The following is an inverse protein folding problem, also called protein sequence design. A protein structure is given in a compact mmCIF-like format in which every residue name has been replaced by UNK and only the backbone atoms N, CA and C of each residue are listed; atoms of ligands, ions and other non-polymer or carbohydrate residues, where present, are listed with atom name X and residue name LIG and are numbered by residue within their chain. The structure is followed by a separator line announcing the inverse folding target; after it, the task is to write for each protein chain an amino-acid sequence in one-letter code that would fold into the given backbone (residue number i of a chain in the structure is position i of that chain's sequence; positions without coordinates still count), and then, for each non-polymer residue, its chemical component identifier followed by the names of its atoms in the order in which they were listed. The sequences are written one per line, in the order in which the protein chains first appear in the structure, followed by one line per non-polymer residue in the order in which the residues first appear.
data_IF_322202877184
#
_entry.id   IF_322202877184
#
_cell.length_a   1.000
_cell.length_b   1.000
_cell.length_c   1.000
_cell.angle_alpha   90.00
_cell.angle_beta   90.00
_cell.angle_gamma   90.00
#
_symmetry.space_group_name_H-M   'P 1'
#
loop_
_entity.id
_entity.type
_entity.pdbx_description
1 polymer ?
#
# COMPACT_ATOMS: atom_id res chain seq x y z
N UNK A 1 5.23 9.13 5.97
CA UNK A 1 4.18 9.25 5.15
C UNK A 1 3.11 8.47 5.47
N UNK A 2 1.63 8.26 5.15
CA UNK A 2 0.50 7.83 5.99
C UNK A 2 -0.41 7.65 3.98
N UNK A 3 -0.50 5.84 5.05
CA UNK A 3 -1.10 5.59 3.40
C UNK A 3 -2.75 5.79 3.31
N UNK A 4 -3.55 5.68 2.73
CA UNK A 4 -4.88 6.13 2.54
C UNK A 4 -5.47 4.71 1.78
N UNK A 5 -6.57 4.41 2.23
CA UNK A 5 -7.25 3.24 2.51
C UNK A 5 -7.33 3.75 0.63
N UNK A 6 -7.60 2.55 -0.52
CA UNK A 6 -7.30 2.44 -1.80
C UNK A 6 -5.66 3.08 -2.10
N UNK A 7 -4.89 2.98 -1.54
CA UNK A 7 -3.57 3.26 -2.27
C UNK A 7 -3.00 2.18 -2.65
N UNK A 8 -2.21 1.97 -3.72
CA UNK A 8 -1.99 1.20 -4.35
C UNK A 8 -0.30 1.13 -3.74
N UNK A 9 0.29 0.37 -3.21
CA UNK A 9 1.70 0.19 -2.46
C UNK A 9 2.65 -0.96 -3.12
N UNK A 10 3.77 -1.05 -2.99
CA UNK A 10 5.13 -1.89 -2.95
C UNK A 10 4.98 -2.56 -1.59
N UNK A 11 5.22 -3.79 -1.31
CA UNK A 11 5.70 -4.21 -0.36
C UNK A 11 6.63 -4.95 -0.03
N UNK A 12 7.23 -4.15 0.34
CA UNK A 12 9.05 -4.84 0.54
C UNK A 12 9.44 -5.97 1.68
N UNK A 13 10.82 -6.61 1.12
CA UNK A 13 11.39 -7.20 1.90
C UNK A 13 12.16 -6.67 2.69
N UNK A 14 12.74 -7.29 3.82
CA UNK A 14 13.61 -6.75 4.75
C UNK A 14 14.94 -6.23 4.09
N UNK A 15 15.10 -6.31 2.79
CA UNK A 15 16.42 -6.74 2.20
C UNK A 15 16.32 -5.31 1.07
N UNK A 16 14.95 -4.58 1.34
CA UNK A 16 14.35 -3.59 0.10
C UNK A 16 14.10 -3.96 -0.66
N UNK A 17 14.39 -4.89 -1.00
CA UNK A 17 13.62 -5.28 -2.99
C UNK A 17 11.72 -5.56 -2.45
N UNK A 18 11.39 -4.80 -3.65
CA UNK A 18 9.94 -5.53 -3.99
C UNK A 18 9.22 -6.75 -3.92
N UNK A 19 8.53 -7.27 -2.56
CA UNK A 19 8.24 -8.56 -2.85
C UNK A 19 6.94 -8.42 -3.50
N UNK A 20 6.09 -7.72 -3.34
CA UNK A 20 4.79 -7.49 -4.35
C UNK A 20 4.18 -6.23 -4.55
N UNK A 21 2.87 -6.03 -4.95
CA UNK A 21 2.10 -4.95 -4.52
C UNK A 21 0.29 -5.38 -4.42
N UNK A 22 0.29 -3.96 -3.63
CA UNK A 22 -0.91 -4.34 -2.95
C UNK A 22 -1.76 -3.04 -2.51
N UNK A 23 -2.97 -3.20 -2.41
CA UNK A 23 -3.79 -1.71 -1.89
C UNK A 23 -4.26 -1.70 -0.63
N UNK A 24 -4.37 -0.84 -0.33
CA UNK A 24 -4.28 -0.77 1.52
C UNK A 24 -5.80 -0.67 1.70
N UNK A 25 -6.16 -1.81 2.47
CA UNK A 25 -7.89 -1.27 2.96
C UNK A 25 -7.79 -0.99 4.33
N UNK A 26 -7.03 -0.51 5.00
CA UNK A 26 -7.00 0.16 6.15
C UNK A 26 -5.51 0.31 7.35
N UNK A 27 -5.39 1.28 8.18
CA UNK A 27 -4.54 1.22 9.22
C UNK A 27 -5.11 0.59 10.18
N UNK A 28 -4.65 0.28 10.97
CA UNK A 28 -4.57 -0.21 12.36
C UNK A 28 -4.18 0.45 13.67
N UNK A 29 -4.71 0.30 14.47
CA UNK A 29 -4.55 0.69 16.34
C UNK A 29 -3.14 1.09 16.34
N UNK A 30 -2.60 -0.28 16.62
CA UNK A 30 -1.01 -0.44 16.63
C UNK A 30 0.04 -0.04 15.09
N UNK A 31 -0.53 1.28 14.28
CA UNK A 31 0.22 2.07 13.17
C UNK A 31 0.49 0.90 12.11
N UNK A 32 0.11 -0.46 11.91
CA UNK A 32 0.46 -1.29 10.85
C UNK A 32 -0.91 -1.47 9.94
N UNK A 33 -0.35 -1.42 8.66
CA UNK A 33 -1.54 -1.65 7.59
C UNK A 33 -2.03 -2.77 7.19
N UNK A 34 -2.98 -2.99 7.00
CA UNK A 34 -3.88 -4.14 6.10
C UNK A 34 -3.68 -3.89 4.79
N UNK A 35 -3.35 -4.87 3.85
CA UNK A 35 -2.78 -4.41 2.41
C UNK A 35 -3.18 -5.98 1.50
N UNK A 36 -4.33 -6.02 0.54
CA UNK A 36 -4.55 -6.77 0.33
C UNK A 36 -3.61 -6.77 -1.11
N UNK A 37 -3.41 -8.49 -1.20
CA UNK A 37 -2.21 -8.21 -2.21
C UNK A 37 -2.90 -8.15 -3.73
N UNK A 38 -1.95 -7.54 -5.09
CA UNK A 38 -2.64 -7.86 -6.38
C UNK A 38 -2.24 -9.43 -7.15
N UNK A 39 -3.67 -9.68 -7.21
CA UNK A 39 -3.51 -10.90 -7.55
C UNK A 39 -4.13 -11.95 -7.11
N UNK A 40 -4.41 -11.70 -5.89
CA UNK A 40 -5.06 -12.42 -4.76
C UNK A 40 -5.83 -11.65 -3.88
N UNK A 41 -7.10 -12.48 -3.43
CA UNK A 41 -7.73 -12.06 -2.08
C UNK A 41 -6.98 -12.41 -0.71
N UNK A 42 -5.80 -12.62 -0.71
CA UNK A 42 -4.58 -12.34 0.32
C UNK A 42 -4.37 -10.99 1.18
N UNK A 43 -5.21 -11.02 2.22
CA UNK A 43 -4.96 -10.03 3.21
C UNK A 43 -4.10 -9.86 4.57
N UNK A 44 -2.75 -8.97 4.22
CA UNK A 44 -1.74 -8.98 5.13
C UNK A 44 -1.76 -8.17 5.98
N UNK A 45 -0.97 -8.23 7.37
CA UNK A 45 -0.57 -6.82 7.83
C UNK A 45 1.08 -6.20 7.65
N UNK A 46 1.23 -5.17 7.36
CA UNK A 46 2.56 -4.82 6.91
C UNK A 46 3.22 -3.43 7.47
N UNK A 47 3.88 -3.02 8.13
CA UNK A 47 4.50 -1.97 8.84
C UNK A 47 4.78 -1.45 8.00
N UNK A 48 4.26 0.28 7.80
CA UNK A 48 5.13 1.46 6.94
C UNK A 48 6.33 1.78 6.45
N UNK A 49 7.55 0.75 7.28
CA UNK A 49 8.57 0.96 6.28
C UNK A 49 8.57 -0.14 5.62
N UNK A 50 8.00 -1.05 5.16
CA UNK A 50 7.81 -2.15 4.27
C UNK A 50 7.06 -1.17 2.93
N UNK A 51 6.23 0.06 3.36
CA UNK A 51 5.57 0.01 2.10
C UNK A 51 5.97 1.24 1.40
N UNK A 52 5.91 1.22 0.20
CA UNK A 52 6.14 2.47 -0.55
C UNK A 52 5.12 2.69 -1.62
N UNK A 53 4.67 3.82 -2.10
CA UNK A 53 3.55 3.87 -3.06
C UNK A 53 4.11 3.64 -4.55
N UNK A 54 2.87 3.49 -5.08
CA UNK A 54 3.02 2.48 -6.09
C UNK A 54 3.18 3.90 -7.36
N UNK A 55 3.59 4.25 -8.53
CA UNK A 55 3.89 5.32 -9.28
C UNK A 55 2.41 4.95 -9.75
N UNK A 56 1.62 4.17 -9.93
CA UNK A 56 -0.28 4.09 -10.31
C UNK A 56 -0.75 4.73 -9.29
N UNK A 57 -0.49 5.45 -8.43
CA UNK A 57 -1.24 6.49 -7.77
C UNK A 57 -0.98 7.59 -7.89
N UNK A 58 -0.03 8.19 -9.09
CA UNK A 58 -0.02 9.08 -8.91
C UNK A 58 -0.73 9.36 -10.77
N UNK A 59 -1.21 7.99 -11.14
CA UNK A 59 -2.10 8.36 -12.40
C UNK A 59 -3.51 8.25 -11.73
N UNK A 60 -4.31 8.25 -10.35
CA UNK A 60 -5.22 8.30 -10.13
C UNK A 60 -5.43 10.11 -9.50
N UNK A 61 -4.84 10.71 -8.97
CA UNK A 61 -4.30 12.06 -8.30
C UNK A 61 -4.31 13.43 -9.49
N UNK A 62 -5.19 12.78 -10.49
CA UNK A 62 -5.72 14.19 -11.81
C UNK A 62 -7.30 14.37 -11.27
N UNK A 63 -7.89 13.65 -10.20
CA UNK A 63 -9.32 14.04 -10.24
C UNK A 63 -9.49 14.45 -8.72
N UNK A 64 -8.92 15.57 -8.55
CA UNK A 64 -9.71 16.50 -7.17
C UNK A 64 -8.77 17.86 -7.68
N UNK A 65 -9.36 18.65 -8.60
CA UNK A 65 -9.13 20.06 -8.59
C UNK A 65 -9.68 20.61 -9.36
N UNK A 66 -11.82 21.04 -8.88
CA UNK A 66 -12.32 21.11 -10.43
C UNK A 66 -13.64 21.51 -8.71
#
# INVERSE_FOLDING_TARGET
MTYAKGDYVFIKRGDGSVLTAGRVQRRRPDGRYKVRKAGSNQVITVTSGRLEVHPQNSWGSSRTAG
#
